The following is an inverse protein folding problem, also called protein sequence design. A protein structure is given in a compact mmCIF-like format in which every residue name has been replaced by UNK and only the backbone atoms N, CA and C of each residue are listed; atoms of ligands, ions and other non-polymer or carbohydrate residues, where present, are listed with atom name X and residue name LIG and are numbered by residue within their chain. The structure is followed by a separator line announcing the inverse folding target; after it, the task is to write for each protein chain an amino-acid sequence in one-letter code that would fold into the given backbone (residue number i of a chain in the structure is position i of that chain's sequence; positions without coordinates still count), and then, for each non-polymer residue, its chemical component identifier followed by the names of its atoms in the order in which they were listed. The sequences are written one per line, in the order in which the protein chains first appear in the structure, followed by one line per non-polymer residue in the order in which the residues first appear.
data_IF_385875524929
#
_entry.id   IF_385875524929
#
_cell.length_a   1.000
_cell.length_b   1.000
_cell.length_c   1.000
_cell.angle_alpha   90.00
_cell.angle_beta   90.00
_cell.angle_gamma   90.00
#
_symmetry.space_group_name_H-M   'P 1'
#
loop_
_entity.id
_entity.type
_entity.pdbx_description
1 polymer ?
#
# COMPACT_ATOMS: atom_id res chain seq x y z
N UNK A 1 -11.42 -0.73 16.74
CA UNK A 1 -10.18 -1.47 15.86
C UNK A 1 -9.34 0.14 15.44
N UNK A 2 -8.55 0.53 15.53
CA UNK A 2 -8.24 1.60 14.80
C UNK A 2 -7.42 1.68 13.30
N UNK A 3 -8.68 1.82 12.75
CA UNK A 3 -7.54 1.45 10.84
C UNK A 3 -6.54 2.69 10.87
N UNK A 4 -5.38 1.78 10.54
CA UNK A 4 -4.13 2.72 10.25
C UNK A 4 -4.54 3.58 8.64
N UNK A 5 -4.92 4.17 7.86
CA UNK A 5 -5.87 4.25 6.75
C UNK A 5 -4.70 3.94 5.81
N UNK A 6 -3.48 4.42 5.89
CA UNK A 6 -2.51 4.17 5.06
C UNK A 6 -1.72 2.07 4.91
N UNK A 7 -2.05 1.97 6.21
CA UNK A 7 -1.99 0.30 6.00
C UNK A 7 -2.86 -0.96 5.54
N UNK A 8 -2.76 -1.06 4.54
CA UNK A 8 -3.44 -2.34 3.93
C UNK A 8 -3.59 -3.64 4.72
N UNK A 9 -4.80 -3.98 5.17
CA UNK A 9 -5.40 -4.81 6.10
C UNK A 9 -4.85 -6.49 5.15
N UNK A 10 -4.26 -7.28 5.65
CA UNK A 10 -4.06 -8.75 5.21
C UNK A 10 -5.56 -9.49 4.63
N UNK A 11 -5.20 -10.32 3.80
CA UNK A 11 -6.51 -11.11 3.04
C UNK A 11 -7.35 -12.09 4.52
N UNK A 12 -7.66 -11.86 5.04
CA UNK A 12 -7.97 -12.75 6.14
C UNK A 12 -8.97 -14.43 5.52
N UNK A 13 -8.94 -14.17 4.57
CA UNK A 13 -9.34 -15.64 3.79
C UNK A 13 -8.44 -16.96 4.14
N UNK A 14 -7.00 -16.66 4.66
CA UNK A 14 -6.11 -17.98 4.80
C UNK A 14 -5.90 -18.17 6.37
N UNK A 15 -6.71 -19.50 6.64
CA UNK A 15 -6.14 -19.61 7.58
C UNK A 15 -4.97 -19.55 8.42
N UNK A 16 -4.39 -19.20 9.38
CA UNK A 16 -2.82 -18.85 9.63
C UNK A 16 -2.12 -17.28 9.02
N UNK A 17 -3.36 -16.31 8.48
CA UNK A 17 -2.59 -15.19 8.55
C UNK A 17 -2.14 -14.38 9.49
N UNK A 18 -1.13 -13.34 9.45
CA UNK A 18 -0.27 -12.47 10.37
C UNK A 18 -1.42 -11.26 10.77
N UNK A 19 -0.95 -11.19 12.55
CA UNK A 19 -1.93 -10.30 12.56
C UNK A 19 -0.86 -8.95 13.55
N UNK A 20 -1.14 -8.05 13.54
CA UNK A 20 -0.03 -6.74 13.73
C UNK A 20 0.83 -6.45 13.35
N UNK A 21 -0.09 -6.77 11.89
CA UNK A 21 1.09 -6.18 10.48
C UNK A 21 0.06 -5.74 9.04
N UNK A 22 0.48 -4.93 8.72
CA UNK A 22 -0.55 -4.91 7.00
C UNK A 22 0.94 -4.50 5.92
N UNK A 23 0.48 -4.16 4.89
CA UNK A 23 1.56 -3.80 3.98
C UNK A 23 0.54 -2.28 3.66
N UNK A 24 1.97 -1.02 3.66
CA UNK A 24 2.20 0.25 3.13
C UNK A 24 2.32 -0.12 1.23
N UNK A 25 1.49 1.25 0.59
CA UNK A 25 2.02 1.21 -0.86
C UNK A 25 2.92 2.61 -0.29
N UNK A 26 4.28 2.83 -0.61
CA UNK A 26 4.57 4.30 -0.84
C UNK A 26 5.46 4.78 -2.19
N UNK A 27 5.04 6.17 -2.66
CA UNK A 27 5.14 6.67 -3.86
C UNK A 27 6.81 6.92 -3.78
N UNK A 28 7.07 7.43 -5.18
CA UNK A 28 8.37 7.57 -5.52
C UNK A 28 9.69 8.42 -4.32
N UNK A 29 8.86 9.04 -3.67
CA UNK A 29 9.39 9.66 -2.45
C UNK A 29 9.55 9.30 -0.91
N UNK A 30 9.25 7.87 -0.97
CA UNK A 30 8.78 7.24 -0.22
C UNK A 30 8.18 7.63 1.14
N UNK A 31 6.94 8.46 0.62
CA UNK A 31 5.79 8.89 0.77
C UNK A 31 4.40 7.53 1.13
N UNK A 32 4.07 6.69 2.61
CA UNK A 32 3.26 5.92 2.57
C UNK A 32 1.66 6.97 2.05
N UNK A 33 0.96 6.05 1.46
CA UNK A 33 0.04 6.58 0.90
C UNK A 33 -1.53 5.95 1.71
N UNK A 34 -2.32 6.98 1.42
CA UNK A 34 -3.51 6.56 2.07
C UNK A 34 -4.66 5.67 1.22
N UNK A 35 -5.06 4.72 1.92
CA UNK A 35 -5.83 4.00 0.94
C UNK A 35 -7.02 4.18 0.57
N UNK A 36 -7.47 6.20 0.42
CA UNK A 36 -9.03 5.72 0.40
C UNK A 36 -9.45 6.32 -0.91
N UNK A 37 -8.42 5.53 -1.90
CA UNK A 37 -9.13 6.31 -3.78
C UNK A 37 -8.98 7.49 -4.19
N UNK A 38 -8.53 8.42 -3.05
CA UNK A 38 -8.63 9.43 -3.93
C UNK A 38 -7.27 10.51 -3.13
N UNK A 39 -6.32 9.90 -2.45
CA UNK A 39 -4.88 10.51 -1.92
C UNK A 39 -4.26 10.02 -3.44
N UNK A 40 -3.91 10.58 -4.00
CA UNK A 40 -2.85 10.07 -5.21
C UNK A 40 -0.99 10.54 -4.63
N UNK A 41 -0.15 9.91 -5.24
CA UNK A 41 0.76 9.91 -5.25
C UNK A 41 1.75 11.52 -6.10
N UNK A 42 2.75 11.71 -5.24
CA UNK A 42 3.84 12.82 -6.25
C UNK A 42 3.62 12.13 -7.34
N UNK A 43 3.61 13.68 -8.10
CA UNK A 43 3.35 13.55 -9.48
C UNK A 43 4.69 13.44 -10.25
N UNK A 44 4.60 12.66 -11.36
CA UNK A 44 6.04 11.83 -11.81
C UNK A 44 5.15 12.43 -13.90
N UNK A 45 6.22 13.66 -13.88
CA UNK A 45 6.48 14.42 -15.33
C UNK A 45 6.63 13.56 -16.73
N UNK A 46 5.52 13.09 -17.22
CA UNK A 46 5.47 12.32 -18.36
C UNK A 46 6.60 12.75 -19.16
N UNK A 47 6.49 12.25 -19.98
CA UNK A 47 8.01 12.14 -21.50
C UNK A 47 6.65 11.38 -22.83
N UNK A 48 7.48 11.97 -23.80
CA UNK A 48 5.88 11.09 -24.66
C UNK A 48 6.46 10.25 -24.98
N UNK A 49 5.61 8.79 -25.01
CA UNK A 49 5.90 7.44 -25.36
C UNK A 49 5.60 6.95 -23.73
N UNK A 50 6.28 5.60 -23.44
CA UNK A 50 6.39 4.82 -22.20
C UNK A 50 7.01 5.93 -21.19
N UNK A 51 6.18 5.39 -19.88
CA UNK A 51 6.19 6.11 -19.11
C UNK A 51 6.42 5.09 -17.70
N UNK A 52 7.04 4.96 -16.55
CA UNK A 52 7.13 4.36 -15.59
C UNK A 52 7.36 4.90 -14.14
N UNK A 53 6.42 5.00 -13.15
CA UNK A 53 5.99 5.35 -12.10
C UNK A 53 6.26 4.68 -10.98
N UNK A 54 7.64 4.48 -10.01
CA UNK A 54 7.87 3.89 -9.04
C UNK A 54 7.26 3.69 -8.01
N UNK A 55 6.67 2.58 -7.32
CA UNK A 55 6.03 2.37 -6.25
C UNK A 55 7.14 1.77 -5.34
N UNK A 56 6.85 1.51 -4.07
CA UNK A 56 7.40 0.29 -3.00
C UNK A 56 6.23 -0.05 -2.31
N UNK A 57 6.92 -1.12 -1.79
CA UNK A 57 5.55 -1.99 -0.91
C UNK A 57 6.65 -2.36 0.28
N UNK A 58 6.11 -2.27 1.44
CA UNK A 58 6.70 -3.01 2.93
C UNK A 58 5.91 -3.18 3.45
N UNK A 59 6.12 -3.95 4.88
CA UNK A 59 5.40 -4.42 5.90
C UNK A 59 5.40 -3.45 7.13
N UNK A 60 4.45 -3.10 7.57
CA UNK A 60 4.17 -2.13 9.13
C UNK A 60 3.49 -2.94 9.47
N UNK A 61 4.58 -2.74 10.89
CA UNK A 61 3.87 -3.86 12.67
C UNK A 61 2.81 -2.22 12.77
N UNK A 62 1.77 -2.86 12.97
CA UNK A 62 0.34 -2.30 14.22
C UNK A 62 0.32 -2.39 15.67
N UNK A 63 1.29 -3.23 15.99
CA UNK A 63 1.57 -4.08 17.12
C UNK A 63 2.72 -4.84 16.83
N UNK A 64 2.45 -5.78 18.03
CA UNK A 64 3.36 -7.01 17.75
C UNK A 64 3.19 -7.99 17.01
N UNK A 65 3.56 -8.50 15.60
CA UNK A 65 3.36 -9.05 14.57
C UNK A 65 3.52 -10.94 15.07
N UNK A 66 2.31 -11.39 14.47
CA UNK A 66 1.93 -13.38 14.63
C UNK A 66 2.89 -13.43 13.63
N UNK A 67 3.27 -14.71 13.46
CA UNK A 67 3.55 -15.32 12.04
C UNK A 67 2.25 -15.84 11.43
N UNK A 68 2.36 -15.83 10.21
CA UNK A 68 1.60 -16.24 9.20
C UNK A 68 1.47 -15.59 7.97
N UNK A 69 0.81 -15.72 7.33
CA UNK A 69 0.37 -15.56 5.25
C UNK A 69 -0.09 -13.88 5.38
N UNK A 70 0.90 -13.08 4.63
CA UNK A 70 0.58 -11.58 4.71
C UNK A 70 0.48 -11.21 3.01
N UNK A 71 -1.02 -11.77 2.73
CA UNK A 71 -1.17 -11.64 1.27
C UNK A 71 -2.35 -9.83 1.96
N UNK A 72 -1.84 -8.94 0.72
CA UNK A 72 -3.21 -8.30 0.70
C UNK A 72 -3.06 -7.83 -0.75
N UNK A 73 -4.19 -7.29 -1.41
CA UNK A 73 -4.80 -6.91 -2.58
C UNK A 73 -4.98 -5.43 -2.37
N UNK A 74 -4.47 -4.60 -3.31
CA UNK A 74 -5.03 -2.99 -3.30
C UNK A 74 -5.48 -2.94 -5.55
N UNK A 75 -6.56 -2.20 -5.21
CA UNK A 75 -6.58 -1.38 -6.52
C UNK A 75 -5.82 0.06 -6.33
N UNK A 76 -5.82 0.20 -8.22
CA UNK A 76 -5.09 1.36 -8.41
C UNK A 76 -5.96 2.30 -9.42
N UNK A 77 -5.52 3.83 -9.22
CA UNK A 77 -5.90 4.94 -10.05
C UNK A 77 -5.22 5.35 -10.64
N UNK A 78 -5.23 5.60 -12.11
CA UNK A 78 -4.25 6.73 -12.93
C UNK A 78 -4.86 8.59 -12.86
N UNK A 79 -4.58 9.09 -12.32
CA UNK A 79 -4.95 10.69 -12.85
C UNK A 79 -3.81 11.44 -13.50
N UNK A 80 -4.08 12.01 -14.55
CA UNK A 80 -3.52 12.71 -15.69
C UNK A 80 -3.66 14.09 -14.71
N UNK A 81 -2.82 15.07 -15.60
CA UNK A 81 -3.16 16.79 -15.22
C UNK A 81 -3.10 17.40 -16.76
#
# INVERSE_FOLDING_TARGET
MWVIPNVLALQSSAAGSATNVGVQILDRTGAALTLDGATFSSETTLNNGTNTIPFQARYFATGAATPGAANADATFKVQYQ
#
